data_IF_444592657626
#
_entry.id   IF_444592657626
#
_cell.length_a   1.000
_cell.length_b   1.000
_cell.length_c   1.000
_cell.angle_alpha   90.00
_cell.angle_beta   90.00
_cell.angle_gamma   90.00
#
_symmetry.space_group_name_H-M   'P 1'
#
loop_
_entity.id
_entity.type
_entity.pdbx_description
1 polymer ?
#
# COMPACT_ATOMS: atom_id res chain seq x y z
N UNK A 1 -13.42 -16.51 -6.05
CA UNK A 1 -13.89 -14.71 -5.17
C UNK A 1 -13.14 -13.76 -5.58
N UNK A 2 -13.46 -12.63 -6.44
CA UNK A 2 -12.86 -11.93 -6.27
C UNK A 2 -13.15 -11.15 -5.11
N UNK A 3 -11.40 -10.49 -4.34
CA UNK A 3 -11.37 -9.86 -2.99
C UNK A 3 -12.00 -8.13 -3.43
N UNK A 4 -12.59 -8.08 -2.25
CA UNK A 4 -13.10 -6.63 -1.75
C UNK A 4 -12.76 -5.66 -2.03
N UNK A 5 -12.41 -4.73 -2.86
CA UNK A 5 -11.66 -3.52 -2.90
C UNK A 5 -11.09 -2.68 -1.59
N UNK A 6 -12.15 -2.94 -0.34
CA UNK A 6 -11.91 -2.03 1.09
C UNK A 6 -11.11 -3.06 1.39
N UNK A 7 -11.44 -4.71 1.65
CA UNK A 7 -10.44 -5.39 2.18
C UNK A 7 -8.80 -5.33 1.59
N UNK A 8 -8.62 -5.37 0.49
CA UNK A 8 -7.79 -5.23 -0.79
C UNK A 8 -6.85 -3.77 -0.04
N UNK A 9 -7.38 -2.77 -0.24
CA UNK A 9 -6.89 -1.69 0.14
C UNK A 9 -6.39 -1.82 1.45
N UNK A 10 -7.27 -2.03 2.91
CA UNK A 10 -6.90 -2.33 3.73
C UNK A 10 -5.51 -3.15 4.47
N UNK A 11 -5.62 -4.16 3.47
CA UNK A 11 -4.36 -4.93 3.71
C UNK A 11 -3.37 -4.83 3.17
N UNK A 12 -3.53 -3.51 1.88
CA UNK A 12 -2.43 -2.97 1.38
C UNK A 12 -1.47 -2.10 2.00
N UNK A 13 -2.31 -1.69 2.57
CA UNK A 13 -1.96 -0.29 3.74
C UNK A 13 -1.17 -1.09 5.05
N UNK A 14 -1.57 -2.38 5.55
CA UNK A 14 -0.93 -3.02 6.39
C UNK A 14 0.24 -3.29 6.12
N UNK A 15 0.24 -4.11 5.02
CA UNK A 15 1.44 -4.07 4.04
C UNK A 15 2.57 -3.11 4.24
N UNK A 16 2.05 -2.06 3.44
CA UNK A 16 3.19 -1.22 3.63
C UNK A 16 3.48 -0.33 5.00
N UNK A 17 3.06 -0.51 5.92
CA UNK A 17 3.28 -0.11 7.53
C UNK A 17 3.95 -1.18 8.03
N UNK A 18 4.05 -2.40 7.66
CA UNK A 18 5.10 -3.62 7.86
C UNK A 18 6.50 -3.38 7.17
N UNK A 19 6.33 -3.02 5.96
CA UNK A 19 7.22 -2.70 5.07
C UNK A 19 8.25 -1.19 5.42
N UNK A 20 7.82 -0.15 6.08
CA UNK A 20 8.26 1.02 6.64
C UNK A 20 8.42 0.63 7.87
N UNK A 21 8.22 0.07 8.77
CA UNK A 21 8.59 -0.20 10.04
C UNK A 21 10.03 -1.32 9.76
N UNK A 22 9.88 -1.53 8.73
CA UNK A 22 11.24 -2.26 8.28
C UNK A 22 12.22 -1.29 7.67
N UNK A 23 11.71 -0.85 6.99
CA UNK A 23 13.10 0.30 6.16
C UNK A 23 12.97 1.21 6.73
N UNK A 24 12.16 2.00 7.73
CA UNK A 24 12.73 3.92 8.17
C UNK A 24 14.23 3.63 8.64
N UNK A 25 14.74 2.63 9.26
CA UNK A 25 16.17 2.80 9.78
C UNK A 25 17.46 2.65 8.32
N UNK A 26 16.59 2.13 7.28
CA UNK A 26 17.31 1.72 6.29
C UNK A 26 17.09 2.15 4.75
N UNK A 27 17.08 3.72 5.02
CA UNK A 27 16.88 4.25 3.92
C UNK A 27 18.25 5.11 2.97
N UNK A 28 18.43 5.30 1.98
CA UNK A 28 19.26 6.26 1.12
C UNK A 28 19.55 7.42 1.93
N UNK A 29 20.80 6.97 2.64
CA UNK A 29 21.87 7.86 2.99
C UNK A 29 22.18 8.21 4.56
N UNK A 30 21.09 6.56 5.20
CA UNK A 30 21.36 6.08 6.29
C UNK A 30 22.87 5.34 6.08
N UNK A 31 23.48 4.80 7.53
CA UNK A 31 24.32 4.30 7.54
C UNK A 31 24.46 2.54 7.45
N UNK A 32 23.21 2.48 8.02
CA UNK A 32 22.49 0.89 7.45
C UNK A 32 21.73 0.68 6.26
N UNK A 33 21.96 1.76 4.91
CA UNK A 33 21.23 1.38 3.96
C UNK A 33 21.14 0.19 3.78
N UNK A 34 20.14 -0.50 2.83
CA UNK A 34 19.71 -1.65 2.44
C UNK A 34 18.87 -1.19 1.34
N UNK A 35 19.20 -1.61 -0.26
CA UNK A 35 18.70 -1.68 -1.19
C UNK A 35 17.72 -2.33 -1.21
N UNK A 36 17.58 -3.34 -0.66
CA UNK A 36 16.09 -4.69 -0.79
C UNK A 36 15.14 -4.28 0.27
N UNK A 37 15.33 -3.73 1.52
CA UNK A 37 14.38 -3.26 2.00
C UNK A 37 13.83 -1.61 1.38
N UNK A 38 14.73 -0.78 1.24
CA UNK A 38 13.89 -0.13 0.88
C UNK A 38 13.50 -0.25 -0.58
N UNK A 39 13.54 -0.71 -1.32
CA UNK A 39 12.75 -1.30 -2.65
C UNK A 39 11.23 -2.23 -2.29
N UNK A 40 11.18 -2.49 -1.34
CA UNK A 40 10.35 -3.91 -0.32
C UNK A 40 9.59 -2.17 -0.55
N UNK A 41 9.93 -1.88 0.30
CA UNK A 41 8.79 -0.33 1.16
C UNK A 41 8.35 0.11 0.06
N UNK A 42 8.88 0.85 -1.25
CA UNK A 42 8.76 1.72 -2.19
C UNK A 42 7.75 0.65 -2.71
N UNK A 43 7.90 -0.45 -3.27
CA UNK A 43 6.88 -1.40 -3.84
C UNK A 43 5.47 -1.84 -2.92
N UNK A 44 5.63 -1.81 -2.20
CA UNK A 44 4.72 -1.95 -1.02
C UNK A 44 3.93 -0.10 -0.84
N UNK A 45 4.25 0.86 -1.09
CA UNK A 45 3.35 1.89 -1.09
C UNK A 45 2.80 2.07 -2.62
N UNK A 46 3.45 1.58 -3.68
CA UNK A 46 2.47 1.62 -5.01
C UNK A 46 1.27 0.62 -5.13
N UNK A 47 1.65 -0.20 -4.66
CA UNK A 47 0.18 -1.24 -4.22
C UNK A 47 -0.45 -0.81 -3.48
N UNK A 48 0.05 -0.29 -2.03
CA UNK A 48 -1.02 0.67 -1.09
C UNK A 48 -1.91 1.82 -2.15
N UNK A 49 -1.19 2.67 -2.54
CA UNK A 49 -1.73 3.71 -3.80
C UNK A 49 -2.69 3.01 -4.94
N UNK A 50 -2.59 1.72 -5.28
CA UNK A 50 -3.59 0.58 -6.92
C UNK A 50 -4.48 0.57 -5.74
N UNK A 51 -4.83 -0.15 -4.78
CA UNK A 51 -5.63 -0.69 -3.93
C UNK A 51 -6.70 0.63 -3.69
N UNK A 52 -5.47 1.79 -3.23
CA UNK A 52 -6.73 2.62 -2.71
C UNK A 52 -7.50 3.22 -4.01
N UNK A 53 -6.99 3.23 -5.29
CA UNK A 53 -7.52 3.96 -6.58
C UNK A 53 -8.77 2.98 -7.04
N UNK A 54 -8.24 2.14 -6.84
CA UNK A 54 -9.49 0.76 -7.38
C UNK A 54 -9.85 0.87 -6.52
N UNK A 55 -10.27 1.10 -5.06
CA UNK A 55 -11.29 1.39 -4.14
C UNK A 55 -12.03 2.58 -3.60
N UNK A 56 -11.45 3.66 -4.54
CA UNK A 56 -12.05 4.66 -4.86
C UNK A 56 -12.91 4.67 -6.21
N UNK A 57 -12.66 3.99 -7.29
CA UNK A 57 -13.40 3.63 -8.50
C UNK A 57 -14.56 2.87 -7.82
N UNK A 58 -15.04 1.76 -7.07
CA UNK A 58 -15.76 1.16 -6.46
C UNK A 58 -16.65 2.15 -6.02
N UNK A 59 -16.55 2.92 -4.66
CA UNK A 59 -17.36 3.89 -4.22
C UNK A 59 -18.05 4.69 -5.44
N UNK A 60 -16.82 5.22 -6.25
CA UNK A 60 -17.56 5.89 -7.52
C UNK A 60 -18.62 5.68 -7.94
N UNK A 61 -18.43 4.26 -8.28
CA UNK A 61 -19.21 3.33 -9.57
C UNK A 61 -20.69 3.14 -8.58
N UNK A 62 -20.87 3.31 -7.56
CA UNK A 62 -22.09 2.81 -6.92
C UNK A 62 -23.22 3.97 -7.19
N UNK A 63 -24.06 3.26 -7.44
CA UNK A 63 -25.70 4.61 -7.88
C UNK A 63 -25.77 5.35 -5.78
N UNK A 64 -25.81 6.27 -5.53
CA UNK A 64 -26.57 6.87 -4.30
C UNK A 64 -28.18 6.17 -4.93
N UNK A 65 -28.58 5.87 -3.72
CA UNK A 65 -30.01 5.40 -3.49
C UNK A 65 -30.41 5.81 -2.37
N UNK A 66 -30.74 7.30 -2.66
CA UNK A 66 -31.83 7.85 -1.90
C UNK A 66 -33.19 6.83 -1.92
#
# INVERSE_FOLDING_TARGET
MRANPFEEHFAAVAAERAAWDAARNRMPGMPEFDHETWEAWCTAVRRSDEARRAMMQAVAGRPFSI
#
